data_IF_008808927674
#
_entry.id   IF_008808927674
#
_cell.length_a   1.000
_cell.length_b   1.000
_cell.length_c   1.000
_cell.angle_alpha   90.00
_cell.angle_beta   90.00
_cell.angle_gamma   90.00
#
_symmetry.space_group_name_H-M   'P 1'
#
loop_
_entity.id
_entity.type
_entity.pdbx_description
1 polymer ?
#
# COMPACT_ATOMS: atom_id res chain seq x y z
N UNK A 1 -8.13 6.44 -9.29
CA UNK A 1 -7.16 6.30 -9.86
C UNK A 1 -8.03 6.72 -11.32
N UNK A 2 -7.64 8.22 -11.57
CA UNK A 2 -8.01 8.48 -13.22
C UNK A 2 -7.40 8.14 -14.19
N UNK A 3 -7.79 7.83 -15.59
CA UNK A 3 -6.93 7.49 -16.52
C UNK A 3 -6.76 9.17 -17.78
N UNK A 4 -5.82 8.88 -18.12
CA UNK A 4 -4.50 9.77 -19.02
C UNK A 4 -5.76 10.16 -20.17
N UNK A 5 -5.92 11.40 -20.68
CA UNK A 5 -6.66 11.67 -22.17
C UNK A 5 -5.71 12.28 -22.92
N UNK A 6 -5.86 12.40 -23.95
CA UNK A 6 -5.19 12.94 -25.03
C UNK A 6 -5.60 14.28 -25.38
N UNK A 7 -6.76 14.41 -24.72
CA UNK A 7 -7.59 15.57 -24.92
C UNK A 7 -6.21 16.81 -24.73
N UNK A 8 -6.52 18.28 -25.52
CA UNK A 8 -5.65 18.95 -24.56
C UNK A 8 -6.75 19.82 -24.14
N UNK A 9 -6.63 20.12 -22.89
CA UNK A 9 -8.00 21.36 -22.53
C UNK A 9 -7.55 22.73 -22.37
N UNK A 10 -8.30 23.87 -22.63
CA UNK A 10 -7.86 25.21 -22.92
C UNK A 10 -8.50 26.18 -21.25
N UNK A 11 -7.66 26.53 -20.98
CA UNK A 11 -7.83 27.68 -19.49
C UNK A 11 -8.95 27.89 -19.45
N UNK A 12 -9.44 27.83 -18.34
CA UNK A 12 -10.78 28.38 -17.97
C UNK A 12 -10.75 29.81 -17.36
N UNK A 13 -10.19 30.36 -17.49
CA UNK A 13 -9.60 31.60 -17.27
C UNK A 13 -9.88 32.25 -15.44
N UNK A 14 -9.98 33.29 -15.42
CA UNK A 14 -10.22 33.96 -13.73
C UNK A 14 -11.31 34.21 -13.47
N UNK A 15 -12.59 34.06 -14.02
CA UNK A 15 -13.92 34.08 -13.29
C UNK A 15 -14.39 33.32 -12.64
N UNK A 16 -14.96 33.80 -11.60
CA UNK A 16 -15.25 33.07 -10.12
C UNK A 16 -13.98 32.63 -9.51
N UNK A 17 -12.78 32.96 -9.65
CA UNK A 17 -11.77 32.26 -9.06
C UNK A 17 -11.33 33.51 -7.44
N UNK A 18 -10.53 33.19 -6.57
CA UNK A 18 -10.55 34.09 -5.60
C UNK A 18 -8.94 34.39 -5.80
N UNK A 19 -8.91 35.94 -5.97
CA UNK A 19 -7.32 36.77 -5.83
C UNK A 19 -6.49 36.19 -4.52
N UNK A 20 -5.84 35.94 -4.20
CA UNK A 20 -4.69 34.88 -4.04
C UNK A 20 -3.67 36.36 -3.60
N UNK A 21 -3.08 37.03 -4.76
CA UNK A 21 -1.78 37.74 -4.53
C UNK A 21 -1.84 39.37 -6.06
N UNK A 22 -1.36 40.01 -5.56
CA UNK A 22 -1.56 40.60 -7.06
C UNK A 22 0.33 41.83 -6.90
N UNK A 23 0.77 41.97 -8.16
CA UNK A 23 1.88 42.51 -8.20
C UNK A 23 2.89 41.66 -7.50
N UNK A 24 3.22 40.29 -7.31
CA UNK A 24 3.42 39.42 -6.99
C UNK A 24 5.56 39.22 -7.39
N UNK A 25 6.44 39.80 -6.86
CA UNK A 25 7.46 39.98 -7.90
C UNK A 25 8.52 38.24 -7.88
N UNK A 26 8.78 38.62 -6.25
CA UNK A 26 9.32 37.11 -6.32
C UNK A 26 9.20 36.29 -4.93
N UNK A 27 8.18 37.13 -4.53
CA UNK A 27 8.10 36.42 -3.06
C UNK A 27 6.81 35.34 -3.26
N UNK A 28 6.97 34.45 -2.12
CA UNK A 28 6.52 32.67 -2.07
C UNK A 28 4.75 33.46 -0.98
N UNK A 29 4.08 33.19 -1.80
CA UNK A 29 2.67 32.89 -0.93
C UNK A 29 1.87 31.88 -0.97
N UNK A 30 1.52 31.86 0.26
CA UNK A 30 0.52 30.63 0.50
C UNK A 30 -0.87 30.09 0.30
N UNK A 31 -1.26 29.01 0.09
CA UNK A 31 -2.70 28.76 -0.45
C UNK A 31 -3.59 28.56 0.95
N UNK A 32 -4.80 28.58 1.21
CA UNK A 32 -5.56 28.28 2.20
C UNK A 32 -5.44 26.75 2.39
N UNK A 33 -6.06 26.42 3.30
CA UNK A 33 -6.81 24.76 2.96
C UNK A 33 -7.14 24.64 1.93
N UNK A 34 -6.73 23.63 1.06
CA UNK A 34 -7.90 23.57 -0.70
C UNK A 34 -8.66 22.13 -0.01
N UNK A 35 -8.91 22.21 0.92
CA UNK A 35 -10.68 21.06 1.32
C UNK A 35 -10.04 19.61 0.80
N UNK A 36 -9.27 19.13 0.70
CA UNK A 36 -8.86 17.87 0.61
C UNK A 36 -7.65 16.87 0.70
N UNK A 37 -7.28 15.88 1.20
CA UNK A 37 -5.97 15.46 0.93
C UNK A 37 -5.46 15.47 -0.22
N UNK A 38 -3.97 15.80 -0.82
CA UNK A 38 -3.50 15.95 -1.66
C UNK A 38 -2.06 15.48 -1.33
N UNK A 39 -1.45 13.92 -2.22
CA UNK A 39 -0.19 13.52 -1.33
C UNK A 39 1.15 13.69 -2.53
N UNK A 40 1.68 14.32 -1.90
CA UNK A 40 2.71 14.15 -2.87
C UNK A 40 4.10 13.66 -1.91
N UNK A 41 4.93 13.10 -2.60
CA UNK A 41 6.34 12.28 -2.03
C UNK A 41 5.81 11.69 -0.56
N UNK A 42 4.20 11.08 -0.30
CA UNK A 42 4.61 10.52 0.99
C UNK A 42 3.49 12.22 1.68
N UNK A 43 3.81 13.14 1.66
CA UNK A 43 3.36 14.20 2.52
C UNK A 43 1.80 14.47 1.95
N UNK A 44 0.97 14.84 2.65
CA UNK A 44 -0.53 15.44 2.66
C UNK A 44 -0.22 16.82 2.81
N UNK A 45 -0.41 17.13 1.54
CA UNK A 45 -0.24 18.59 1.41
C UNK A 45 -1.40 19.74 1.03
N UNK A 46 -1.97 19.50 1.99
CA UNK A 46 -3.41 20.05 1.86
C UNK A 46 -3.23 21.63 2.54
N UNK A 47 -2.41 21.59 3.12
CA UNK A 47 -1.77 22.79 4.30
C UNK A 47 -0.62 23.48 3.72
N UNK A 48 0.24 23.03 2.79
CA UNK A 48 1.38 23.14 2.52
C UNK A 48 1.95 23.65 1.12
N UNK A 49 1.07 23.98 0.40
CA UNK A 49 0.84 24.19 -1.25
C UNK A 49 1.02 26.27 -0.97
N UNK A 50 2.31 26.89 -1.48
CA UNK A 50 3.14 27.77 -2.02
C UNK A 50 2.90 27.81 -3.62
N UNK A 51 2.95 29.37 -4.14
CA UNK A 51 3.64 29.62 -4.99
C UNK A 51 4.32 31.10 -5.31
N UNK A 52 4.76 30.64 -6.35
CA UNK A 52 5.97 32.22 -5.91
C UNK A 52 5.37 33.40 -7.33
N UNK A 53 5.85 34.87 -6.57
CA UNK A 53 5.73 35.48 -8.24
C UNK A 53 6.48 35.08 -9.20
N UNK A 54 7.67 34.22 -9.08
CA UNK A 54 8.88 33.86 -9.98
C UNK A 54 8.30 33.12 -10.15
N UNK A 55 7.34 32.41 -10.74
CA UNK A 55 6.53 31.14 -11.56
C UNK A 55 6.82 30.26 -11.52
N UNK A 56 6.82 29.38 -9.83
CA UNK A 56 6.83 28.13 -9.62
C UNK A 56 5.51 27.62 -8.33
N UNK A 57 5.39 26.82 -8.17
CA UNK A 57 4.55 25.96 -7.47
C UNK A 57 5.13 24.98 -6.25
N UNK A 58 5.36 25.24 -5.04
CA UNK A 58 5.71 24.26 -4.12
C UNK A 58 4.65 23.50 -3.38
N UNK A 59 4.41 22.26 -3.22
CA UNK A 59 3.63 21.63 -2.41
C UNK A 59 3.55 21.07 -1.29
N UNK A 60 5.23 21.19 -0.51
CA UNK A 60 5.49 20.73 0.79
C UNK A 60 6.05 22.11 1.34
N UNK A 61 5.52 23.03 1.11
CA UNK A 61 6.41 23.93 1.49
C UNK A 61 6.97 25.19 0.74
N UNK A 62 7.99 25.56 0.56
CA UNK A 62 8.80 26.95 -0.01
C UNK A 62 9.36 25.87 -1.03
N UNK A 63 9.44 24.57 -1.48
CA UNK A 63 10.54 23.81 -1.84
C UNK A 63 10.05 25.02 -3.42
N UNK A 64 10.89 24.54 -4.96
CA UNK A 64 10.54 24.69 -6.17
C UNK A 64 9.54 23.78 -7.10
N UNK A 65 8.94 22.50 -6.75
CA UNK A 65 8.88 21.08 -7.10
C UNK A 65 8.07 21.61 -8.64
N UNK A 66 7.48 22.81 -9.23
CA UNK A 66 7.36 22.81 -10.43
C UNK A 66 7.07 24.24 -10.65
N UNK A 67 8.53 24.29 -12.02
CA UNK A 67 8.68 25.60 -12.29
C UNK A 67 8.39 25.79 -14.09
N UNK A 68 7.24 26.83 -14.25
CA UNK A 68 7.17 27.28 -15.05
C UNK A 68 7.27 28.67 -15.85
N UNK A 69 8.18 28.74 -16.84
CA UNK A 69 9.14 29.36 -17.18
C UNK A 69 9.92 30.13 -16.16
N UNK A 70 10.47 29.67 -14.95
CA UNK A 70 11.01 30.00 -13.80
C UNK A 70 12.25 31.00 -14.56
N UNK A 71 12.40 31.97 -14.32
CA UNK A 71 13.65 32.78 -14.30
C UNK A 71 13.49 34.14 -13.42
N UNK A 72 12.91 35.40 -14.10
CA UNK A 72 13.09 36.44 -13.08
C UNK A 72 11.31 37.23 -12.91
N UNK A 73 10.66 36.35 -13.61
CA UNK A 73 9.31 36.57 -13.80
C UNK A 73 8.74 37.38 -12.51
N UNK A 74 7.30 38.12 -12.69
CA UNK A 74 6.57 38.22 -11.70
C UNK A 74 4.96 38.44 -11.90
N UNK A 75 4.79 37.68 -11.24
CA UNK A 75 3.29 37.48 -11.38
C UNK A 75 2.21 38.47 -11.09
N UNK A 76 1.40 39.24 -11.91
CA UNK A 76 0.58 40.13 -11.66
C UNK A 76 -0.60 39.86 -10.96
N UNK A 77 -1.23 38.65 -11.29
CA UNK A 77 -2.20 38.21 -10.89
C UNK A 77 -2.39 36.64 -10.36
N UNK A 78 -2.44 36.07 -9.13
CA UNK A 78 -1.94 34.77 -8.96
C UNK A 78 -3.73 34.93 -8.35
N UNK A 79 -4.18 33.65 -8.65
CA UNK A 79 -6.01 33.32 -8.38
C UNK A 79 -6.33 32.06 -7.74
N UNK A 80 -6.63 31.29 -7.09
CA UNK A 80 -7.77 29.74 -6.64
C UNK A 80 -8.75 29.93 -6.87
N UNK A 81 -9.10 28.69 -6.99
CA UNK A 81 -10.90 28.12 -6.56
C UNK A 81 -10.95 26.53 -6.36
N UNK A 82 -11.84 26.36 -5.30
CA UNK A 82 -12.24 25.23 -4.80
C UNK A 82 -13.60 24.69 -5.97
N UNK A 83 -13.03 23.72 -6.86
CA UNK A 83 -14.14 23.29 -7.73
C UNK A 83 -14.75 21.75 -7.70
N UNK A 84 -15.81 21.44 -8.38
CA UNK A 84 -15.47 20.27 -8.69
C UNK A 84 -15.99 19.78 -9.94
N UNK A 85 -15.24 18.69 -10.41
CA UNK A 85 -14.87 17.95 -11.59
C UNK A 85 -15.97 16.54 -11.36
N UNK A 86 -16.47 15.96 -11.72
CA UNK A 86 -17.25 14.69 -11.99
C UNK A 86 -17.85 14.38 -10.46
N UNK A 87 -18.01 14.77 -9.62
CA UNK A 87 -18.69 15.45 -8.17
C UNK A 87 -17.89 15.19 -7.22
N UNK A 88 -16.44 15.31 -7.83
CA UNK A 88 -14.77 15.58 -6.82
C UNK A 88 -14.64 16.18 -6.41
N UNK A 89 -13.92 16.91 -5.50
CA UNK A 89 -13.33 17.87 -5.54
C UNK A 89 -12.21 18.16 -6.06
N UNK A 90 -11.72 19.75 -6.67
CA UNK A 90 -10.78 19.78 -7.37
C UNK A 90 -10.04 21.14 -7.26
N UNK A 91 -8.88 21.51 -7.08
CA UNK A 91 -8.25 22.68 -6.61
C UNK A 91 -8.06 23.49 -8.17
N UNK A 92 -8.18 24.60 -7.97
CA UNK A 92 -7.64 25.39 -9.00
C UNK A 92 -6.90 26.10 -9.19
N UNK A 93 -5.75 26.50 -9.62
CA UNK A 93 -4.99 27.27 -9.47
C UNK A 93 -4.51 27.98 -10.80
N UNK A 94 -4.35 29.51 -10.83
CA UNK A 94 -4.37 30.77 -11.83
C UNK A 94 -3.24 31.25 -11.71
N UNK A 95 -2.41 31.50 -12.56
CA UNK A 95 -1.09 32.64 -12.23
C UNK A 95 -1.27 33.31 -13.43
N UNK A 96 -0.79 34.58 -13.81
CA UNK A 96 -1.04 36.17 -14.58
C UNK A 96 0.22 36.46 -14.29
N UNK A 97 0.98 36.73 -15.48
CA UNK A 97 1.87 37.73 -15.49
C UNK A 97 2.79 37.59 -16.53
N UNK A 98 4.06 37.88 -15.92
CA UNK A 98 5.24 38.52 -17.60
C UNK A 98 6.18 37.52 -17.32
N UNK A 99 7.23 37.48 -18.16
CA UNK A 99 8.62 36.88 -18.10
C UNK A 99 9.36 37.25 -17.49
N UNK A 100 9.40 38.88 -17.35
CA UNK A 100 10.70 39.54 -16.60
C UNK A 100 10.16 40.60 -15.44
N UNK A 101 10.91 40.99 -14.57
CA UNK A 101 10.58 41.80 -13.49
C UNK A 101 10.20 43.43 -14.10
N UNK A 102 10.96 43.55 -15.34
CA UNK A 102 10.73 44.88 -15.94
C UNK A 102 9.68 45.07 -16.40
N UNK A 103 8.79 44.35 -17.07
CA UNK A 103 8.09 43.67 -18.03
C UNK A 103 6.55 43.96 -17.65
N UNK A 104 6.31 44.61 -16.61
CA UNK A 104 4.99 44.53 -14.92
C UNK A 104 3.77 45.34 -16.59
N UNK A 105 2.84 44.87 -16.40
CA UNK A 105 1.37 44.87 -17.40
C UNK A 105 1.38 44.11 -18.94
N UNK A 106 2.40 43.56 -18.87
CA UNK A 106 2.26 42.95 -20.41
C UNK A 106 2.34 41.54 -19.51
N UNK A 107 0.76 40.43 -20.32
CA UNK A 107 0.77 39.48 -19.72
C UNK A 107 0.84 38.40 -20.85
N UNK A 108 2.09 38.14 -20.69
CA UNK A 108 2.80 36.93 -21.54
C UNK A 108 2.96 35.08 -20.86
N UNK A 109 2.79 35.40 -19.35
CA UNK A 109 2.96 34.21 -19.30
C UNK A 109 1.63 33.63 -18.38
N UNK A 110 0.99 32.90 -18.94
CA UNK A 110 -0.58 32.23 -18.21
C UNK A 110 -0.19 30.99 -18.51
N UNK A 111 -1.03 30.57 -16.92
CA UNK A 111 -1.13 29.17 -16.18
C UNK A 111 -2.05 28.64 -15.92
N UNK A 112 -2.53 27.53 -15.39
CA UNK A 112 -3.64 26.96 -15.02
C UNK A 112 -2.43 25.68 -13.90
N UNK A 113 -2.94 25.33 -12.73
CA UNK A 113 -2.50 23.64 -12.18
C UNK A 113 -4.62 23.81 -11.28
N UNK A 114 -4.91 22.32 -12.25
CA UNK A 114 -5.80 21.98 -11.35
C UNK A 114 -4.97 20.40 -10.62
N UNK A 115 -5.49 20.58 -9.36
CA UNK A 115 -4.84 19.73 -8.45
C UNK A 115 -6.65 18.60 -8.54
N UNK A 116 -6.04 17.19 -7.96
CA UNK A 116 -6.94 16.13 -7.91
C UNK A 116 -6.86 15.59 -6.90
N UNK A 117 -7.96 15.14 -6.00
CA UNK A 117 -8.19 14.61 -4.48
C UNK A 117 -7.50 13.04 -4.63
N UNK A 118 -7.14 12.59 -5.69
CA UNK A 118 -5.69 11.25 -6.06
C UNK A 118 -4.75 11.49 -5.85
N UNK A 119 -4.11 12.76 -6.05
CA UNK A 119 -2.72 12.95 -6.46
C UNK A 119 -2.50 13.64 -7.62
N UNK A 120 -3.35 13.48 -8.70
CA UNK A 120 -3.26 13.95 -9.93
C UNK A 120 -3.32 15.34 -10.21
N UNK A 121 -2.16 15.55 -11.11
CA UNK A 121 -2.49 17.34 -11.45
C UNK A 121 -2.64 17.65 -13.02
N UNK A 122 -3.07 18.17 -13.63
CA UNK A 122 -2.82 19.09 -14.77
C UNK A 122 -2.15 20.30 -14.78
N UNK A 123 -1.43 20.68 -15.82
CA UNK A 123 -1.26 21.90 -16.04
C UNK A 123 -1.63 22.14 -17.53
N UNK A 124 -1.83 23.55 -17.51
CA UNK A 124 -3.03 24.19 -18.46
C UNK A 124 -1.72 25.50 -18.96
N UNK A 125 -1.53 25.36 -20.08
CA UNK A 125 -0.31 26.52 -20.56
C UNK A 125 -1.16 27.29 -21.61
N UNK A 126 -1.79 28.40 -21.01
CA UNK A 126 -2.63 29.45 -21.99
C UNK A 126 -1.40 30.30 -22.74
N UNK A 127 -0.49 31.20 -22.22
CA UNK A 127 0.78 31.54 -22.58
C UNK A 127 2.03 31.31 -22.02
N UNK A 128 2.97 30.50 -22.69
CA UNK A 128 4.30 31.10 -22.58
C UNK A 128 5.69 31.48 -23.85
N UNK A 129 6.42 32.28 -22.95
CA UNK A 129 7.70 32.77 -23.61
C UNK A 129 8.71 31.80 -24.04
N UNK A 130 8.61 30.94 -22.82
CA UNK A 130 9.67 29.43 -22.86
C UNK A 130 11.08 30.08 -22.91
N UNK A 131 11.28 31.61 -22.14
CA UNK A 131 13.10 31.85 -22.26
C UNK A 131 13.49 31.48 -20.67
N UNK A 132 12.66 30.78 -19.60
CA UNK A 132 12.99 30.30 -18.39
C UNK A 132 12.91 28.69 -18.45
N UNK A 133 13.07 27.94 -17.17
CA UNK A 133 13.20 27.07 -16.45
C UNK A 133 11.80 26.23 -16.73
N UNK A 134 11.69 24.95 -16.96
CA UNK A 134 10.30 24.02 -17.19
C UNK A 134 10.79 23.04 -16.46
N UNK A 135 10.53 22.84 -15.05
CA UNK A 135 11.27 21.66 -14.84
C UNK A 135 9.38 21.05 -13.32
N UNK A 136 9.76 19.68 -13.48
CA UNK A 136 9.02 19.21 -12.00
C UNK A 136 9.84 18.06 -11.36
N UNK A 137 10.19 18.16 -10.20
CA UNK A 137 10.58 17.76 -9.16
C UNK A 137 9.62 16.12 -9.06
N UNK A 138 10.23 15.30 -9.41
CA UNK A 138 9.47 13.99 -9.22
C UNK A 138 10.67 12.64 -8.45
N UNK A 139 9.69 12.91 -7.26
CA UNK A 139 10.05 12.31 -6.18
C UNK A 139 11.26 11.21 -6.14
N UNK A 140 10.91 9.95 -7.01
CA UNK A 140 11.53 9.26 -7.03
C UNK A 140 12.63 9.45 -8.09
N UNK A 141 12.30 10.08 -9.16
CA UNK A 141 13.15 9.94 -10.69
C UNK A 141 13.86 11.23 -10.65
N UNK A 142 14.16 12.09 -9.87
CA UNK A 142 14.40 13.29 -9.59
C UNK A 142 13.95 14.80 -10.51
N UNK A 143 14.58 15.68 -10.71
CA UNK A 143 14.41 16.95 -11.34
C UNK A 143 13.83 16.15 -13.10
N UNK A 144 12.61 16.53 -13.45
CA UNK A 144 12.35 15.69 -14.39
C UNK A 144 12.55 17.66 -15.71
N UNK A 145 12.94 17.71 -17.00
CA UNK A 145 12.32 18.81 -17.83
C UNK A 145 11.84 18.61 -18.36
N UNK A 146 10.68 19.74 -18.48
CA UNK A 146 9.47 19.67 -19.24
C UNK A 146 9.35 20.15 -20.56
N UNK A 147 8.78 19.98 -21.46
CA UNK A 147 8.82 20.58 -22.78
C UNK A 147 7.70 20.95 -22.30
N UNK A 148 6.81 22.19 -22.50
CA UNK A 148 5.82 22.61 -22.56
C UNK A 148 5.47 23.71 -23.65
N UNK A 149 4.33 24.04 -24.32
CA UNK A 149 3.88 25.19 -25.32
C UNK A 149 2.73 25.82 -25.22
N UNK A 150 2.60 27.59 -25.71
CA UNK A 150 1.00 27.95 -25.60
C UNK A 150 -0.14 26.55 -26.06
N UNK A 151 -0.93 27.04 -25.29
CA UNK A 151 -2.35 26.38 -26.00
C UNK A 151 -2.30 24.70 -25.48
N UNK A 152 -1.70 24.34 -24.43
CA UNK A 152 -1.40 23.23 -24.64
C UNK A 152 -1.24 22.01 -22.92
N UNK A 153 -1.84 21.63 -22.55
CA UNK A 153 -2.08 20.75 -21.23
C UNK A 153 -1.19 19.42 -21.22
N UNK A 154 -0.56 19.22 -19.91
CA UNK A 154 0.09 17.74 -19.52
C UNK A 154 -0.86 17.90 -18.36
N UNK A 155 -0.74 16.40 -18.06
CA UNK A 155 -1.16 15.67 -17.48
C UNK A 155 -0.52 15.10 -16.16
N UNK A 156 0.29 14.63 -15.18
CA UNK A 156 0.73 14.46 -14.22
C UNK A 156 -0.30 13.61 -13.62
N UNK A 157 0.22 11.87 -13.97
CA UNK A 157 -0.70 10.66 -12.98
C UNK A 157 0.31 10.40 -12.34
N UNK A 158 0.19 9.85 -10.68
CA UNK A 158 0.68 9.35 -9.74
C UNK A 158 1.02 7.82 -10.56
N UNK A 159 1.88 7.33 -10.39
CA UNK A 159 2.18 5.99 -10.65
C UNK A 159 2.80 5.03 -9.56
N UNK A 160 2.47 5.58 -9.08
CA UNK A 160 2.47 4.90 -7.41
C UNK A 160 1.45 5.52 -6.48
N UNK A 161 1.30 4.94 -4.67
CA UNK A 161 0.58 5.58 -4.13
C UNK A 161 1.06 6.79 -3.27
N UNK A 162 0.13 7.90 -2.87
CA UNK A 162 0.88 8.70 -2.00
C UNK A 162 1.43 9.31 -3.02
N UNK A 163 1.24 9.76 -4.38
CA UNK A 163 2.22 10.91 -5.37
C UNK A 163 3.40 10.45 -5.00
N UNK A 164 4.61 8.93 -4.96
CA UNK A 164 5.59 8.87 -4.89
C UNK A 164 6.61 9.03 -5.98
N UNK A 165 5.29 9.32 -7.29
CA UNK A 165 5.94 9.14 -8.86
C UNK A 165 5.29 9.92 -9.77
N UNK A 166 5.15 10.04 -10.71
CA UNK A 166 4.62 10.65 -11.50
C UNK A 166 4.85 10.39 -12.91
N UNK A 167 4.03 10.08 -14.11
CA UNK A 167 4.48 9.87 -15.24
C UNK A 167 3.83 11.08 -15.87
N UNK A 168 4.51 12.37 -16.88
CA UNK A 168 4.05 13.22 -17.20
C UNK A 168 3.88 13.36 -18.84
N UNK A 169 2.34 13.26 -19.13
CA UNK A 169 2.07 13.73 -20.53
C UNK A 169 1.70 14.65 -21.35
N UNK A 170 1.67 15.40 -22.80
CA UNK A 170 0.71 16.50 -22.59
C UNK A 170 -0.32 15.56 -23.42
N UNK A 171 -1.54 16.71 -22.81
CA UNK A 171 -2.90 16.02 -22.68
C UNK A 171 -3.21 16.63 -21.65
N UNK A 172 -4.39 15.79 -20.74
CA UNK A 172 -5.30 15.61 -19.89
C UNK A 172 -5.61 15.06 -18.55
N UNK A 173 -6.01 14.90 -17.56
CA UNK A 173 -6.15 13.92 -16.50
C UNK A 173 -7.88 14.28 -16.64
N UNK A 174 -8.78 12.91 -16.82
CA UNK A 174 -10.16 12.53 -16.69
C UNK A 174 -9.89 11.81 -15.26
N UNK A 175 -10.58 12.67 -13.74
CA UNK A 175 -10.82 11.63 -13.11
C UNK A 175 -11.69 10.70 -12.90
N UNK A 176 -11.13 8.99 -12.57
CA UNK A 176 -12.03 8.41 -13.35
C UNK A 176 -13.63 8.40 -12.08
N UNK A 177 -14.73 8.82 -12.58
CA UNK A 177 -16.02 7.89 -11.24
C UNK A 177 -15.97 6.73 -11.14
N UNK A 178 -15.51 6.01 -10.64
CA UNK A 178 -15.86 4.51 -10.75
C UNK A 178 -16.67 4.51 -9.03
N UNK A 179 -17.90 3.62 -8.93
CA UNK A 179 -18.42 3.13 -8.31
C UNK A 179 -18.53 1.70 -8.26
N UNK A 180 -19.17 1.19 -7.09
CA UNK A 180 -18.50 -0.13 -6.69
C UNK A 180 -20.16 -0.57 -6.63
N UNK A 181 -20.32 -2.06 -6.36
CA UNK A 181 -21.44 -2.54 -5.92
C UNK A 181 -21.65 -3.94 -6.00
N UNK A 182 -21.98 -4.62 -5.00
CA UNK A 182 -21.95 -5.93 -4.75
C UNK A 182 -22.95 -6.98 -5.85
N UNK A 183 -23.28 -8.01 -6.31
CA UNK A 183 -24.60 -8.56 -6.42
C UNK A 183 -24.21 -9.83 -6.07
N UNK A 184 -25.29 -10.15 -4.90
CA UNK A 184 -25.59 -11.44 -4.37
C UNK A 184 -26.51 -12.19 -4.57
N UNK A 185 -26.23 -12.76 -5.40
CA UNK A 185 -27.40 -13.68 -5.86
C UNK A 185 -28.26 -12.92 -6.38
N UNK A 186 -29.53 -12.57 -6.66
CA UNK A 186 -30.28 -11.49 -7.20
C UNK A 186 -30.18 -10.39 -6.52
N UNK A 187 -29.81 -10.32 -5.46
CA UNK A 187 -29.93 -8.57 -5.15
C UNK A 187 -28.46 -8.11 -5.21
N UNK A 188 -28.91 -6.21 -4.99
CA UNK A 188 -27.62 -5.80 -5.52
C UNK A 188 -27.63 -4.97 -3.99
N UNK A 189 -26.32 -4.66 -3.64
CA UNK A 189 -26.00 -4.45 -2.20
C UNK A 189 -25.11 -3.31 -2.36
N UNK A 190 -25.13 -2.52 -1.65
CA UNK A 190 -23.76 -1.35 -1.27
C UNK A 190 -23.19 -1.35 0.46
N UNK A 191 -22.27 -0.91 0.25
CA UNK A 191 -22.04 -0.98 1.96
C UNK A 191 -22.23 0.15 2.82
N UNK A 192 -23.39 -0.76 3.58
CA UNK A 192 -23.81 0.57 4.75
C UNK A 192 -22.92 0.98 5.75
N UNK A 193 -22.43 2.02 6.06
CA UNK A 193 -21.42 2.26 6.81
C UNK A 193 -21.91 2.59 8.37
N UNK A 194 -23.20 2.45 8.28
CA UNK A 194 -23.80 2.63 9.85
C UNK A 194 -24.20 1.63 10.28
N UNK A 195 -24.34 0.33 9.68
CA UNK A 195 -24.03 -1.31 10.19
C UNK A 195 -22.88 -1.73 10.17
N UNK A 196 -21.69 -1.60 9.08
CA UNK A 196 -20.71 -1.99 9.18
C UNK A 196 -21.15 -3.33 8.18
N UNK A 197 -21.84 -3.56 7.07
CA UNK A 197 -22.69 -4.43 6.68
C UNK A 197 -23.18 -4.41 5.10
N UNK A 198 -22.98 -5.31 4.39
CA UNK A 198 -23.87 -5.04 2.90
C UNK A 198 -25.66 -5.33 3.41
N UNK A 199 -25.94 -3.82 3.01
CA UNK A 199 -27.50 -4.14 2.75
C UNK A 199 -28.17 -3.83 1.56
N UNK A 200 -29.13 -4.51 1.06
CA UNK A 200 -29.92 -4.51 0.09
C UNK A 200 -30.61 -3.31 -0.47
N UNK A 201 -29.88 -2.39 -1.79
CA UNK A 201 -30.60 -1.16 -2.52
C UNK A 201 -31.56 -1.66 -3.24
N UNK A 202 -31.15 -2.66 -4.55
CA UNK A 202 -31.95 -3.17 -5.64
C UNK A 202 -31.91 -4.36 -5.93
N UNK A 203 -32.15 -5.64 -6.64
CA UNK A 203 -32.20 -6.51 -7.53
C UNK A 203 -32.02 -6.31 -9.02
N UNK A 204 -31.32 -7.22 -9.48
CA UNK A 204 -31.15 -7.23 -11.06
C UNK A 204 -32.06 -6.88 -11.54
N UNK A 205 -32.22 -6.46 -12.90
CA UNK A 205 -30.33 -6.96 -13.40
C UNK A 205 -29.76 -5.28 -13.17
N UNK A 206 -28.27 -5.02 -13.19
CA UNK A 206 -27.79 -3.90 -13.06
C UNK A 206 -27.52 -3.24 -14.02
N UNK A 207 -27.89 -1.85 -13.55
CA UNK A 207 -27.69 -0.41 -14.81
C UNK A 207 -27.06 0.62 -14.16
N UNK A 208 -26.55 1.33 -14.98
CA UNK A 208 -26.04 2.38 -15.36
C UNK A 208 -26.31 3.87 -13.53
N UNK A 209 -27.80 3.91 -13.60
CA UNK A 209 -28.48 4.65 -12.84
C UNK A 209 -28.64 3.82 -11.75
N UNK A 210 -28.16 2.62 -11.25
CA UNK A 210 -28.35 1.92 -9.74
C UNK A 210 -26.76 2.38 -9.56
N UNK A 211 -25.72 2.04 -10.37
CA UNK A 211 -24.74 2.51 -9.99
C UNK A 211 -24.19 3.95 -9.23
N UNK A 212 -24.84 5.02 -10.11
CA UNK A 212 -24.71 6.56 -9.88
C UNK A 212 -25.89 6.71 -8.97
N UNK A 213 -26.61 5.94 -8.14
CA UNK A 213 -27.30 6.47 -7.28
C UNK A 213 -26.97 5.62 -5.28
N UNK A 214 -26.61 4.37 -5.89
CA UNK A 214 -26.11 3.34 -4.69
C UNK A 214 -24.94 3.30 -4.87
N UNK A 215 -24.15 3.49 -5.82
CA UNK A 215 -22.73 3.11 -5.57
C UNK A 215 -21.49 3.36 -4.80
N UNK A 216 -20.84 3.28 -4.46
CA UNK A 216 -19.76 3.10 -3.25
C UNK A 216 -18.46 3.32 -4.30
N UNK A 217 -17.87 4.86 -3.62
CA UNK A 217 -17.02 5.15 -4.05
C UNK A 217 -15.56 4.69 -4.07
N UNK A 218 -16.08 3.66 -2.71
CA UNK A 218 -14.42 2.82 -2.34
C UNK A 218 -14.78 1.32 -1.97
N UNK A 219 -14.35 0.06 -2.83
CA UNK A 219 -14.31 -0.74 -2.55
C UNK A 219 -14.63 -1.08 -1.04
N UNK A 220 -15.40 -2.59 -0.76
CA UNK A 220 -15.15 -2.79 0.82
C UNK A 220 -14.58 -4.74 0.73
N UNK A 221 -13.59 -4.99 1.98
CA UNK A 221 -13.05 -6.22 1.63
C UNK A 221 -13.56 -7.29 2.73
N UNK A 222 -15.02 -6.51 3.17
CA UNK A 222 -15.29 -7.38 4.19
C UNK A 222 -16.62 -8.19 3.58
N UNK A 223 -17.44 -8.90 4.66
CA UNK A 223 -18.38 -10.50 3.80
C UNK A 223 -19.77 -9.86 4.95
N UNK A 224 -19.57 -9.24 5.50
CA UNK A 224 -20.73 -9.34 6.23
C UNK A 224 -22.09 -8.91 5.74
N UNK A 225 -22.95 -9.21 5.52
CA UNK A 225 -24.12 -8.76 4.86
C UNK A 225 -24.67 -9.80 3.43
N UNK A 226 -23.42 -10.29 2.95
CA UNK A 226 -23.32 -10.92 1.80
C UNK A 226 -23.77 -12.71 2.62
N UNK A 227 -24.63 -13.19 1.49
CA UNK A 227 -25.50 -14.13 1.80
C UNK A 227 -24.72 -15.70 0.66
N UNK A 228 -25.35 -14.92 -0.36
CA UNK A 228 -24.43 -15.71 -1.45
C UNK A 228 -23.20 -16.60 -1.51
N UNK A 229 -22.97 -17.91 -1.75
CA UNK A 229 -21.98 -18.77 -2.08
C UNK A 229 -20.72 -17.85 -3.33
N UNK A 230 -21.35 -16.94 -3.95
CA UNK A 230 -20.88 -16.51 -5.20
C UNK A 230 -21.30 -14.99 -5.89
N UNK A 231 -20.56 -14.46 -4.49
CA UNK A 231 -21.04 -12.81 -4.79
C UNK A 231 -20.08 -12.44 -5.35
N UNK A 232 -20.45 -11.41 -6.59
CA UNK A 232 -19.85 -10.80 -7.72
C UNK A 232 -20.04 -8.95 -7.31
N UNK A 233 -18.37 -8.88 -7.37
CA UNK A 233 -17.98 -6.72 -7.11
C UNK A 233 -18.41 -6.50 -8.70
N UNK A 234 -19.13 -5.52 -8.74
CA UNK A 234 -19.61 -4.99 -9.99
C UNK A 234 -18.22 -3.67 -9.56
N UNK A 235 -18.41 -3.00 -10.94
CA UNK A 235 -17.59 -2.03 -11.04
C UNK A 235 -18.04 -1.10 -12.49
N UNK A 236 -18.58 -0.09 -12.42
CA UNK A 236 -18.83 1.07 -13.41
C UNK A 236 -18.36 2.67 -12.82
N UNK A 237 -18.06 2.51 -14.39
CA UNK A 237 -17.45 4.47 -14.50
C UNK A 237 -18.01 5.17 -15.93
N UNK A 238 -18.64 5.93 -15.55
CA UNK A 238 -19.31 6.74 -16.98
C UNK A 238 -18.22 6.62 -18.18
N UNK A 239 -16.89 6.78 -18.05
CA UNK A 239 -15.79 6.23 -18.97
C UNK A 239 -16.23 4.98 -19.97
N UNK A 240 -15.81 5.16 -21.28
CA UNK A 240 -16.24 3.88 -22.36
C UNK A 240 -14.94 3.27 -21.92
N UNK A 241 -13.85 3.19 -21.60
CA UNK A 241 -12.48 2.48 -21.14
C UNK A 241 -12.39 2.73 -20.01
N UNK A 242 -12.26 1.17 -19.36
CA UNK A 242 -12.04 1.04 -17.77
C UNK A 242 -10.46 0.01 -18.18
N UNK A 243 -9.45 0.24 -17.02
CA UNK A 243 -8.54 -0.08 -16.73
C UNK A 243 -9.08 -1.68 -15.82
N UNK A 244 -8.78 -2.88 -16.49
CA UNK A 244 -9.03 -3.81 -15.20
C UNK A 244 -8.58 -3.85 -14.30
N UNK A 245 -9.67 -4.18 -13.23
CA UNK A 245 -8.56 -4.07 -11.82
C UNK A 245 -8.29 -5.11 -11.60
N UNK A 246 -6.98 -4.79 -10.99
CA UNK A 246 -6.00 -6.07 -10.56
C UNK A 246 -6.07 -6.66 -9.32
N UNK A 247 -7.00 -7.99 -8.57
CA UNK A 247 -6.51 -8.31 -7.66
C UNK A 247 -5.48 -9.30 -7.35
N UNK A 248 -4.96 -8.44 -6.09
CA UNK A 248 -4.07 -9.50 -5.44
C UNK A 248 -4.19 -10.20 -4.03
N UNK A 249 -4.21 -11.79 -4.50
CA UNK A 249 -4.28 -12.70 -2.94
C UNK A 249 -3.06 -12.86 -2.39
N UNK A 250 -2.76 -12.18 -1.33
CA UNK A 250 -1.20 -13.00 -0.29
C UNK A 250 -2.27 -14.05 0.06
N UNK A 251 -1.54 -15.33 0.38
CA UNK A 251 -2.05 -16.56 0.54
C UNK A 251 -0.86 -16.72 2.16
N UNK A 252 -1.00 -16.59 3.31
CA UNK A 252 -0.15 -16.80 4.03
C UNK A 252 -0.72 -18.55 4.57
N UNK A 253 0.26 -19.21 4.64
CA UNK A 253 0.06 -20.27 5.59
C UNK A 253 -0.43 -20.44 6.92
N UNK A 254 -1.60 -20.72 7.31
CA UNK A 254 -1.61 -20.81 8.87
C UNK A 254 -0.46 -21.43 9.92
N UNK A 255 -0.15 -21.21 10.97
CA UNK A 255 0.93 -21.98 11.70
C UNK A 255 0.35 -23.21 11.91
N UNK A 256 1.43 -24.33 11.89
CA UNK A 256 0.88 -25.76 12.00
C UNK A 256 1.83 -26.51 13.15
N UNK A 257 1.56 -27.62 13.52
CA UNK A 257 1.89 -28.43 14.65
C UNK A 257 2.00 -29.62 13.68
N UNK A 258 3.21 -30.09 13.48
CA UNK A 258 3.65 -31.31 12.69
C UNK A 258 4.05 -32.52 13.67
N UNK A 259 3.58 -33.50 13.40
CA UNK A 259 4.29 -35.08 14.54
C UNK A 259 4.50 -35.83 13.94
N UNK A 260 5.89 -36.65 14.43
CA UNK A 260 5.90 -38.50 13.68
C UNK A 260 4.56 -38.96 13.95
N UNK A 261 4.83 -39.73 12.90
CA UNK A 261 4.00 -40.85 13.31
C UNK A 261 4.49 -42.17 13.39
N UNK A 262 5.20 -42.69 13.23
CA UNK A 262 6.48 -43.88 14.40
C UNK A 262 6.97 -42.92 15.10
N UNK A 263 7.73 -44.02 16.35
CA UNK A 263 8.58 -43.82 17.34
C UNK A 263 9.98 -43.87 16.57
N UNK A 264 10.58 -43.69 17.21
CA UNK A 264 12.55 -43.62 16.78
C UNK A 264 12.36 -44.60 18.21
N UNK A 265 13.03 -46.11 17.47
CA UNK A 265 13.37 -46.87 18.55
C UNK A 265 14.43 -47.14 18.86
N UNK A 266 15.47 -47.35 19.76
CA UNK A 266 16.76 -47.30 19.86
C UNK A 266 17.09 -48.38 21.16
N UNK A 267 16.37 -49.44 21.29
CA UNK A 267 15.79 -50.90 22.37
C UNK A 267 17.22 -51.54 22.26
N UNK A 268 18.00 -51.51 20.90
CA UNK A 268 19.22 -52.61 20.93
C UNK A 268 20.13 -52.31 22.12
N UNK A 269 20.70 -53.36 22.51
CA UNK A 269 21.52 -53.75 24.22
C UNK A 269 22.40 -53.16 24.19
N UNK A 270 23.18 -52.64 22.69
CA UNK A 270 24.57 -52.08 22.29
C UNK A 270 23.84 -50.48 22.70
N UNK A 271 23.19 -50.46 22.88
CA UNK A 271 22.62 -48.86 22.35
C UNK A 271 22.52 -48.19 23.78
N UNK A 272 23.53 -47.64 24.81
CA UNK A 272 23.43 -47.32 25.92
C UNK A 272 22.62 -45.93 25.94
N UNK A 273 22.64 -44.68 25.28
CA UNK A 273 22.31 -43.82 25.59
C UNK A 273 22.04 -42.53 24.46
N UNK A 274 21.31 -41.42 24.31
CA UNK A 274 21.15 -40.43 23.97
C UNK A 274 22.38 -39.72 23.78
N UNK A 275 23.49 -39.34 22.49
CA UNK A 275 24.35 -38.46 22.95
C UNK A 275 23.70 -36.89 22.58
N UNK A 276 23.46 -36.65 21.70
CA UNK A 276 22.88 -35.18 21.30
C UNK A 276 21.38 -35.46 20.00
N UNK A 277 20.47 -34.60 19.61
CA UNK A 277 20.21 -34.41 18.20
C UNK A 277 20.75 -33.49 17.31
N UNK A 278 20.55 -33.76 16.25
CA UNK A 278 21.14 -32.78 15.17
C UNK A 278 19.76 -31.91 14.26
N UNK A 279 19.34 -30.85 14.14
CA UNK A 279 18.53 -30.57 13.09
C UNK A 279 19.25 -30.30 11.98
N UNK A 280 18.90 -30.29 10.74
CA UNK A 280 18.95 -29.74 9.58
C UNK A 280 18.14 -28.92 9.15
N UNK A 281 17.81 -27.63 8.55
CA UNK A 281 16.58 -26.99 7.57
C UNK A 281 17.10 -25.64 6.88
N UNK A 282 16.22 -25.73 6.26
CA UNK A 282 16.60 -24.23 5.68
C UNK A 282 15.47 -23.08 6.41
N UNK A 283 16.18 -22.36 7.05
CA UNK A 283 15.45 -20.62 7.02
C UNK A 283 16.03 -19.44 6.72
N UNK A 284 15.17 -18.85 6.27
CA UNK A 284 15.68 -17.80 5.72
C UNK A 284 14.26 -16.81 5.69
N UNK A 285 14.79 -15.44 6.60
CA UNK A 285 13.88 -14.56 7.14
C UNK A 285 13.10 -15.00 8.35
N UNK A 286 11.91 -14.66 8.86
CA UNK A 286 11.76 -14.95 9.94
C UNK A 286 11.04 -16.46 10.48
N UNK A 287 11.28 -17.06 10.23
CA UNK A 287 10.90 -18.54 10.05
C UNK A 287 10.82 -18.92 11.70
N UNK A 288 9.71 -19.36 12.33
CA UNK A 288 9.74 -20.27 13.73
C UNK A 288 9.81 -21.71 13.87
N UNK A 289 10.61 -22.42 14.56
CA UNK A 289 10.41 -24.01 14.39
C UNK A 289 10.69 -24.04 15.75
N UNK A 290 9.85 -24.44 16.90
CA UNK A 290 10.04 -25.03 17.89
C UNK A 290 9.74 -26.50 18.33
N UNK A 291 10.30 -27.53 19.05
CA UNK A 291 10.46 -28.57 18.82
C UNK A 291 9.92 -29.16 20.40
N UNK A 292 9.60 -30.56 20.53
CA UNK A 292 8.59 -30.67 21.95
C UNK A 292 9.14 -32.94 21.71
N UNK A 293 9.44 -33.59 22.80
CA UNK A 293 9.31 -34.69 22.76
C UNK A 293 8.62 -35.51 23.54
N UNK A 294 8.33 -36.78 22.82
CA UNK A 294 7.48 -37.88 24.00
C UNK A 294 7.65 -39.00 24.04
N UNK A 295 8.06 -39.83 24.65
CA UNK A 295 8.75 -41.30 25.39
C UNK A 295 7.77 -41.86 26.04
N UNK A 296 6.22 -41.66 25.42
CA UNK A 296 5.16 -42.58 25.62
C UNK A 296 4.24 -42.83 24.38
N UNK A 297 5.01 -42.90 22.77
CA UNK A 297 4.34 -42.95 21.93
C UNK A 297 3.49 -41.54 21.53
N UNK A 298 3.46 -40.48 21.86
CA UNK A 298 2.17 -39.62 21.40
C UNK A 298 1.21 -39.36 22.76
N UNK A 299 1.41 -40.11 24.12
CA UNK A 299 0.27 -39.60 25.08
C UNK A 299 0.83 -38.61 26.02
N UNK A 300 2.34 -38.17 26.38
CA UNK A 300 2.51 -36.87 26.89
C UNK A 300 3.30 -35.85 25.93
N UNK A 301 3.87 -34.99 26.33
CA UNK A 301 4.81 -34.13 25.64
C UNK A 301 5.35 -33.18 26.50
N UNK A 302 7.00 -33.39 26.00
CA UNK A 302 8.01 -32.27 26.92
C UNK A 302 8.80 -31.78 26.30
N UNK A 303 9.49 -30.95 26.83
CA UNK A 303 10.24 -29.93 26.15
C UNK A 303 11.62 -29.43 27.77
N UNK A 304 12.15 -29.49 27.28
CA UNK A 304 13.69 -28.81 28.26
C UNK A 304 13.48 -27.16 28.13
N UNK A 305 13.74 -27.00 29.41
CA UNK A 305 13.16 -25.57 29.89
C UNK A 305 14.65 -25.00 30.21
N UNK A 306 15.76 -25.17 30.02
CA UNK A 306 17.00 -25.12 30.49
C UNK A 306 17.31 -25.96 31.79
N UNK A 307 16.11 -25.91 32.75
CA UNK A 307 16.57 -26.53 34.07
C UNK A 307 15.99 -28.05 34.25
N UNK A 308 15.13 -28.54 33.49
CA UNK A 308 14.09 -29.50 33.41
C UNK A 308 13.25 -29.95 32.05
N UNK A 309 12.87 -31.34 32.24
CA UNK A 309 11.90 -31.71 31.36
C UNK A 309 10.40 -31.23 31.71
N UNK A 310 9.69 -29.80 31.05
CA UNK A 310 8.43 -29.69 31.30
C UNK A 310 7.06 -30.18 30.80
N UNK A 311 6.21 -30.30 30.79
CA UNK A 311 5.12 -30.79 30.30
C UNK A 311 4.51 -29.19 29.01
N UNK A 312 4.42 -29.99 28.23
CA UNK A 312 3.54 -28.90 26.96
C UNK A 312 2.28 -30.04 26.53
N UNK A 313 1.07 -28.91 26.30
CA UNK A 313 -0.07 -29.48 25.67
C UNK A 313 0.05 -29.09 24.37
N UNK A 314 -0.05 -30.69 23.63
CA UNK A 314 0.39 -30.18 22.21
C UNK A 314 -1.65 -30.01 21.27
N UNK A 315 -2.16 -29.83 21.87
CA UNK A 315 -3.77 -29.43 22.08
C UNK A 315 -3.90 -27.97 21.66
N UNK A 316 -2.93 -27.38 22.08
CA UNK A 316 -2.19 -25.84 22.39
C UNK A 316 -1.09 -25.59 21.46
N UNK A 317 -1.55 -24.82 20.74
CA UNK A 317 0.04 -24.42 19.52
C UNK A 317 0.42 -23.23 20.28
N UNK A 318 -0.24 -21.96 21.03
CA UNK A 318 0.36 -21.30 22.00
C UNK A 318 1.29 -21.89 22.56
N UNK A 319 1.27 -23.37 23.64
CA UNK A 319 1.83 -23.61 24.73
C UNK A 319 3.17 -24.57 23.90
N UNK A 320 2.58 -25.37 22.94
CA UNK A 320 3.63 -25.72 22.29
C UNK A 320 5.34 -24.42 21.36
N UNK A 321 4.28 -23.28 20.73
CA UNK A 321 4.89 -21.76 20.55
C UNK A 321 5.86 -21.56 21.52
N UNK A 322 5.36 -21.58 22.87
CA UNK A 322 6.02 -20.71 24.00
C UNK A 322 7.18 -21.62 24.57
N UNK A 323 6.33 -22.77 24.85
CA UNK A 323 7.21 -23.53 25.81
C UNK A 323 8.48 -25.01 25.01
N UNK A 324 7.97 -25.07 23.47
CA UNK A 324 8.86 -25.83 22.77
C UNK A 324 10.11 -25.44 22.32
N UNK A 325 11.31 -26.46 22.39
CA UNK A 325 12.80 -25.88 22.01
C UNK A 325 13.18 -25.66 20.99
N UNK A 326 13.73 -24.41 20.70
CA UNK A 326 14.56 -23.92 19.34
C UNK A 326 15.17 -24.66 18.95
N UNK A 327 16.12 -24.96 18.28
CA UNK A 327 16.86 -25.45 17.52
C UNK A 327 17.98 -25.50 18.33
N UNK A 328 18.30 -24.28 18.64
CA UNK A 328 19.78 -24.14 19.81
C UNK A 328 19.62 -24.72 20.94
N UNK A 329 18.49 -24.29 21.41
CA UNK A 329 18.08 -25.65 22.90
C UNK A 329 18.16 -26.84 22.55
N UNK A 330 17.30 -27.57 21.42
CA UNK A 330 17.30 -29.26 21.17
C UNK A 330 18.28 -29.92 20.89
N UNK A 331 19.16 -29.19 20.19
CA UNK A 331 20.79 -29.08 19.81
C UNK A 331 21.67 -29.11 20.76
N UNK A 332 21.35 -28.22 21.56
CA UNK A 332 22.12 -28.18 22.92
C UNK A 332 22.21 -28.88 24.39
N UNK A 333 21.42 -30.32 23.96
CA UNK A 333 21.01 -30.23 25.34
C UNK A 333 21.76 -31.72 25.13
N UNK A 334 22.68 -32.30 26.77
CA UNK A 334 23.81 -32.90 26.64
C UNK A 334 22.93 -34.21 26.83
N UNK A 335 23.90 -35.40 26.90
CA UNK A 335 24.10 -36.64 27.42
C UNK A 335 22.86 -37.13 28.53
N UNK A 336 23.31 -36.48 29.35
CA UNK A 336 22.59 -36.10 31.16
C UNK A 336 21.50 -35.50 31.01
N UNK A 337 21.43 -34.76 30.19
CA UNK A 337 20.02 -34.27 30.29
C UNK A 337 19.14 -34.89 29.55
N UNK A 338 19.84 -35.43 28.54
CA UNK A 338 18.77 -36.84 28.01
C UNK A 338 18.17 -37.90 28.41
N UNK A 339 19.60 -38.43 29.05
CA UNK A 339 19.32 -39.40 30.61
C UNK A 339 18.57 -39.22 31.14
N UNK A 340 18.07 -37.84 31.77
CA UNK A 340 16.98 -37.32 32.68
C UNK A 340 15.91 -37.30 32.21
N UNK A 341 15.33 -37.49 31.17
CA UNK A 341 13.94 -37.18 30.33
C UNK A 341 13.29 -38.89 30.68
N UNK A 342 13.94 -39.97 31.46
CA UNK A 342 13.43 -40.91 31.70
C UNK A 342 13.29 -41.70 30.15
N UNK A 343 13.85 -42.16 29.93
CA UNK A 343 13.71 -43.03 28.12
C UNK A 343 13.85 -44.91 28.35
N UNK A 344 13.08 -44.85 29.31
CA UNK A 344 12.96 -46.43 30.15
C UNK A 344 11.98 -47.44 28.73
N UNK A 345 11.45 -46.27 28.19
CA UNK A 345 10.90 -47.51 27.13
C UNK A 345 12.00 -47.76 25.91
N UNK A 346 13.08 -46.96 25.66
CA UNK A 346 14.24 -46.78 24.27
C UNK A 346 13.20 -46.62 23.05
N UNK A 347 12.33 -45.37 23.54
CA UNK A 347 11.55 -44.76 22.57
C UNK A 347 11.85 -43.50 22.52
N UNK A 348 11.73 -42.51 21.54
CA UNK A 348 11.20 -41.43 21.40
C UNK A 348 10.72 -40.51 20.26
N UNK A 349 9.32 -40.16 20.22
CA UNK A 349 9.23 -38.86 19.13
C UNK A 349 8.98 -37.82 19.20
N UNK A 350 9.11 -37.40 17.72
CA UNK A 350 9.50 -35.76 17.86
C UNK A 350 8.07 -35.15 17.14
N UNK A 351 7.39 -34.06 17.54
CA UNK A 351 6.66 -33.13 16.84
C UNK A 351 7.36 -31.89 17.27
N UNK A 352 6.89 -30.60 15.93
CA UNK A 352 7.68 -29.58 15.93
C UNK A 352 6.34 -28.27 15.50
N UNK A 353 6.63 -27.61 15.70
CA UNK A 353 5.70 -26.29 15.66
C UNK A 353 6.08 -25.52 14.69
N UNK A 354 5.66 -24.65 13.79
CA UNK A 354 6.24 -24.29 12.71
C UNK A 354 5.22 -23.04 12.10
N UNK A 355 5.83 -21.98 11.88
CA UNK A 355 5.18 -20.58 11.67
C UNK A 355 6.18 -19.70 10.42
N UNK A 356 5.68 -18.61 9.92
CA UNK A 356 6.46 -17.71 8.80
C UNK A 356 5.63 -16.62 9.41
N UNK A 357 6.19 -15.58 9.10
CA UNK A 357 5.73 -14.00 9.27
C UNK A 357 4.80 -13.86 7.90
N UNK A 358 5.89 -13.98 6.93
CA UNK A 358 6.00 -13.02 5.47
C UNK A 358 5.91 -14.46 4.73
N UNK A 359 5.08 -13.88 3.69
CA UNK A 359 5.18 -14.81 1.68
C UNK A 359 6.66 -14.96 1.80
N UNK A 360 7.30 -14.76 1.97
CA UNK A 360 9.29 -14.44 1.40
C UNK A 360 9.56 -15.41 2.26
N UNK A 361 9.12 -15.94 3.61
CA UNK A 361 9.98 -16.67 4.48
C UNK A 361 10.01 -17.71 3.75
N UNK A 362 11.26 -18.63 4.25
CA UNK A 362 11.43 -20.03 3.82
C UNK A 362 11.59 -20.62 5.19
N UNK A 363 10.77 -21.92 5.52
CA UNK A 363 10.92 -22.79 6.35
C UNK A 363 10.98 -24.21 5.98
N UNK A 364 11.92 -24.80 5.92
CA UNK A 364 12.24 -26.30 5.42
C UNK A 364 12.40 -27.13 6.65
N UNK A 365 12.12 -27.73 7.26
CA UNK A 365 12.78 -28.83 8.44
C UNK A 365 13.13 -30.30 6.92
N UNK A 366 15.05 -30.12 7.00
CA UNK A 366 15.25 -31.39 6.22
C UNK A 366 15.26 -32.86 6.82
N UNK A 367 16.10 -32.63 8.29
CA UNK A 367 16.24 -34.03 8.85
C UNK A 367 16.64 -33.71 10.25
N UNK A 368 15.99 -34.71 11.58
CA UNK A 368 16.20 -35.03 12.58
C UNK A 368 17.10 -36.06 12.56
N UNK A 369 18.25 -35.66 12.97
CA UNK A 369 19.21 -36.61 13.35
C UNK A 369 19.49 -36.60 15.01
N UNK A 370 19.47 -38.39 15.53
CA UNK A 370 19.69 -38.54 16.71
C UNK A 370 20.81 -39.55 16.67
N UNK A 371 21.91 -38.88 17.52
CA UNK A 371 22.92 -39.71 17.51
C UNK A 371 23.24 -40.29 18.99
N UNK A 372 23.66 -41.45 19.40
CA UNK A 372 23.96 -42.50 20.39
C UNK A 372 25.19 -43.02 20.36
N UNK A 373 25.81 -43.15 21.62
CA UNK A 373 26.53 -44.06 22.42
C UNK A 373 26.33 -45.58 22.23
N UNK A 374 27.38 -46.09 22.27
CA UNK A 374 27.31 -47.54 22.15
C UNK A 374 28.54 -48.44 23.12
N UNK A 375 27.66 -49.27 23.79
CA UNK A 375 29.03 -50.21 24.79
C UNK A 375 30.37 -50.96 23.41
#
# INVERSE_FOLDING_TARGET
MGIYSTNIIASKGNSGMTLLSSHNDDTTVKFPDIGFDFFYNGVNCRTSINVSGNSWIGFTGENEQLKINRRDAGADTIYYANETINDKPTFRIRWEGHQSYSNWGTIDLVWELIIFNDSAMVLVIEKIPNTGTNSFENPIIGTTTLTIADNKSYAFIPSQDQGKSYNVNEGSYVQANIKYLIVDGNEIKHWDIASSSYVKVSELPLTADKFQTYGDDTYHKERTGIISTSPSLKIWSPLIDMIPPKVIQTIKPNPVIVTMKDDISFSEAYIKDIINAVVILDNTGSGIINFIVSVDSGVSWKAWNSSSWGLVDMTNMQDVKSKGMSISVLQGITEAQWTSLDLSNKKIRFAWYMEITSSTDVLKLKQIRINYNTT
#
